data_IF_372151725849
#
_entry.id   IF_372151725849
#
_cell.length_a   1.000
_cell.length_b   1.000
_cell.length_c   1.000
_cell.angle_alpha   90.00
_cell.angle_beta   90.00
_cell.angle_gamma   90.00
#
_symmetry.space_group_name_H-M   'P 1'
#
loop_
_entity.id
_entity.type
_entity.pdbx_description
1 polymer ?
#
# COMPACT_ATOMS: atom_id res chain seq x y z
N UNK A 1 3.24 -11.31 4.69
CA UNK A 1 3.98 -11.73 3.51
C UNK A 1 5.55 -10.93 3.28
N UNK A 2 6.68 -11.75 3.35
CA UNK A 2 7.99 -11.40 2.99
C UNK A 2 8.15 -10.75 1.45
N UNK A 3 8.78 -10.15 1.40
CA UNK A 3 9.33 -10.07 -0.02
C UNK A 3 9.89 -11.01 -0.92
N UNK A 4 10.18 -12.50 -0.52
CA UNK A 4 10.68 -13.22 -1.35
C UNK A 4 9.27 -14.20 -1.72
N UNK A 5 8.56 -14.17 -1.08
CA UNK A 5 6.97 -14.96 -1.12
C UNK A 5 6.08 -14.31 -2.00
N UNK A 6 6.44 -12.59 -1.79
CA UNK A 6 5.49 -12.05 -2.93
C UNK A 6 6.36 -12.23 -4.02
N UNK A 7 7.19 -11.93 -4.31
CA UNK A 7 8.24 -11.84 -5.55
C UNK A 7 7.51 -13.17 -6.45
N UNK A 8 7.82 -14.65 -5.76
CA UNK A 8 7.35 -15.25 -6.55
C UNK A 8 5.94 -15.47 -6.78
N UNK A 9 5.11 -15.14 -5.92
CA UNK A 9 3.27 -15.10 -6.44
C UNK A 9 3.31 -14.17 -7.37
N UNK A 10 3.97 -12.94 -7.57
CA UNK A 10 3.99 -12.07 -8.85
C UNK A 10 4.65 -13.24 -10.38
N UNK A 11 5.54 -13.69 -10.28
CA UNK A 11 6.31 -14.29 -10.88
C UNK A 11 5.27 -15.11 -11.44
N UNK A 12 4.79 -16.26 -10.48
CA UNK A 12 3.70 -16.89 -11.00
C UNK A 12 2.46 -16.44 -11.71
N UNK A 13 2.23 -15.53 -11.29
CA UNK A 13 0.60 -14.68 -12.14
C UNK A 13 1.54 -14.35 -13.71
N UNK A 14 2.27 -13.61 -13.54
CA UNK A 14 3.40 -13.44 -15.24
C UNK A 14 3.27 -14.50 -16.07
N UNK A 15 4.04 -15.40 -15.47
CA UNK A 15 4.40 -16.86 -16.26
C UNK A 15 2.78 -17.71 -17.14
N UNK A 16 1.52 -17.63 -15.98
CA UNK A 16 0.63 -18.15 -16.03
C UNK A 16 -0.25 -17.42 -17.60
N UNK A 17 0.47 -16.06 -17.40
CA UNK A 17 0.11 -15.16 -18.51
C UNK A 17 -1.46 -14.08 -17.87
N UNK A 18 -1.22 -14.09 -16.71
CA UNK A 18 -2.12 -13.15 -16.01
C UNK A 18 -1.42 -12.04 -15.67
N UNK A 19 -2.42 -11.04 -15.68
CA UNK A 19 -2.36 -9.18 -14.92
C UNK A 19 -1.73 -9.26 -13.60
N UNK A 20 -0.90 -8.63 -13.29
CA UNK A 20 -0.64 -8.47 -11.79
C UNK A 20 -1.40 -7.15 -11.21
N UNK A 21 -2.71 -7.55 -10.57
CA UNK A 21 -3.56 -6.05 -9.77
C UNK A 21 -3.30 -5.86 -9.18
N UNK A 22 -2.36 -4.12 -8.61
CA UNK A 22 -2.67 -3.42 -7.45
C UNK A 22 -3.76 -2.44 -7.08
N UNK A 23 -4.11 -2.65 -6.00
CA UNK A 23 -5.28 -1.64 -5.71
C UNK A 23 -4.50 -0.61 -4.15
N UNK A 24 -4.94 0.46 -4.80
CA UNK A 24 -4.94 1.58 -4.07
C UNK A 24 -5.72 1.52 -2.50
N UNK A 25 -5.56 1.82 -1.41
CA UNK A 25 -6.42 1.43 -0.27
C UNK A 25 -5.84 2.56 1.15
N UNK A 26 -7.41 3.69 1.32
CA UNK A 26 -6.97 4.74 2.01
C UNK A 26 -7.39 4.53 3.50
N UNK A 27 -7.87 3.15 3.34
CA UNK A 27 -8.45 2.52 5.50
C UNK A 27 -8.20 1.30 5.22
N UNK A 28 -8.18 0.82 6.36
CA UNK A 28 -8.34 -0.57 7.16
C UNK A 28 -9.29 -1.50 6.20
N UNK A 29 -10.63 -0.71 6.11
CA UNK A 29 -11.61 -1.46 5.26
C UNK A 29 -11.37 -1.80 3.99
N UNK A 30 -11.31 -0.92 2.94
CA UNK A 30 -10.83 -0.92 1.89
C UNK A 30 -9.89 -1.67 1.31
N UNK A 31 -8.73 -1.65 2.40
CA UNK A 31 -7.82 -3.23 2.23
C UNK A 31 -8.03 -3.91 1.90
N UNK A 32 -9.27 -4.14 3.16
CA UNK A 32 -9.65 -5.12 3.69
C UNK A 32 -10.41 -5.91 2.35
N UNK A 33 -11.64 -5.52 1.97
CA UNK A 33 -11.69 -5.38 0.56
C UNK A 33 -11.53 -6.10 -0.46
N UNK A 34 -10.03 -5.09 -0.90
CA UNK A 34 -9.90 -5.25 -1.65
C UNK A 34 -8.93 -6.62 -1.81
N UNK A 35 -8.22 -7.30 -0.75
CA UNK A 35 -7.72 -8.23 -0.18
C UNK A 35 -9.06 -9.27 -0.84
N UNK A 36 -10.05 -9.25 -0.16
CA UNK A 36 -11.10 -9.79 -0.51
C UNK A 36 -11.46 -10.14 -2.06
N UNK A 37 -10.92 -9.22 -2.81
CA UNK A 37 -11.73 -9.49 -4.18
C UNK A 37 -10.57 -10.04 -4.94
N UNK A 38 -9.26 -10.40 -4.21
CA UNK A 38 -8.25 -10.75 -5.21
C UNK A 38 -6.81 -10.26 -5.37
N UNK A 39 -6.62 -9.14 -4.92
CA UNK A 39 -5.72 -7.73 -5.48
C UNK A 39 -4.29 -8.92 -5.01
N UNK A 40 -3.55 -8.73 -5.92
CA UNK A 40 -1.97 -9.12 -5.78
C UNK A 40 -1.24 -8.02 -4.98
N UNK A 41 -1.56 -7.22 -5.06
CA UNK A 41 -0.76 -5.69 -4.11
C UNK A 41 -1.33 -4.88 -3.62
N UNK A 42 -1.20 -4.23 -2.38
CA UNK A 42 -2.57 -3.08 -1.88
C UNK A 42 -1.06 -2.09 -1.63
N UNK A 43 -1.64 -1.04 -2.63
CA UNK A 43 -0.77 0.02 -2.44
C UNK A 43 -1.29 1.27 -1.49
N UNK A 44 -0.65 1.92 -0.60
CA UNK A 44 -0.65 2.75 0.32
C UNK A 44 0.39 3.85 0.37
N UNK A 45 -0.72 5.28 0.44
CA UNK A 45 -0.25 6.69 -0.21
C UNK A 45 -0.91 7.57 0.88
N UNK A 46 -0.20 8.66 1.01
CA UNK A 46 -1.01 9.77 1.62
C UNK A 46 -2.40 10.51 1.14
N UNK A 47 -2.52 10.48 -0.04
CA UNK A 47 -3.45 11.29 -0.71
C UNK A 47 -4.80 10.45 -0.82
N UNK A 48 -4.47 8.56 -0.01
CA UNK A 48 -5.71 8.02 -0.44
C UNK A 48 -6.15 8.01 0.68
N UNK A 49 -5.52 8.52 2.17
CA UNK A 49 -6.25 8.78 3.27
C UNK A 49 -7.04 10.22 3.17
N UNK A 50 -6.49 11.10 2.69
CA UNK A 50 -7.31 12.56 2.25
C UNK A 50 -8.50 12.37 1.36
N UNK A 51 -8.33 11.27 0.68
CA UNK A 51 -9.39 11.37 -0.40
C UNK A 51 -10.62 10.69 0.66
N UNK A 52 -10.55 9.43 1.00
CA UNK A 52 -11.34 9.18 1.99
C UNK A 52 -11.59 9.86 3.16
N UNK A 53 -10.95 10.90 3.55
CA UNK A 53 -11.12 12.09 4.73
C UNK A 53 -12.61 13.10 3.65
N UNK A 54 -12.58 13.25 2.54
CA UNK A 54 -13.34 13.83 1.99
C UNK A 54 -12.32 14.91 0.78
N UNK A 55 -11.55 15.10 0.86
CA UNK A 55 -10.39 15.86 0.12
C UNK A 55 -10.26 15.63 -1.27
N UNK A 56 -9.53 16.12 -2.07
CA UNK A 56 -9.40 16.46 -3.60
C UNK A 56 -8.34 15.48 -3.82
N UNK A 57 -8.35 14.92 -5.11
CA UNK A 57 -6.52 14.07 -5.24
C UNK A 57 -5.55 15.56 -5.00
N UNK A 58 -5.65 16.49 -5.48
CA UNK A 58 -4.26 17.28 -5.28
C UNK A 58 -4.01 17.26 -3.63
N UNK A 59 -4.79 17.05 -3.20
CA UNK A 59 -4.15 16.96 -1.48
C UNK A 59 -2.85 16.03 -1.11
N UNK A 60 -3.22 15.29 -2.08
CA UNK A 60 -1.33 14.68 -1.99
C UNK A 60 -0.16 15.94 -2.22
N UNK A 61 -0.42 16.65 -2.80
CA UNK A 61 0.74 17.74 -3.17
C UNK A 61 0.63 19.22 -2.45
N UNK A 62 -0.20 19.01 -1.61
CA UNK A 62 -0.20 20.44 -0.31
C UNK A 62 -0.11 20.13 0.66
N UNK A 63 0.57 21.10 1.13
CA UNK A 63 1.22 20.75 2.55
C UNK A 63 -0.12 20.47 3.97
N UNK A 64 -0.76 19.78 3.75
CA UNK A 64 -1.82 19.10 4.80
C UNK A 64 -0.92 18.27 5.60
N UNK A 65 0.59 18.10 5.62
CA UNK A 65 1.02 17.08 6.81
C UNK A 65 2.10 16.46 5.94
N UNK A 66 2.87 16.01 6.85
CA UNK A 66 4.75 14.95 6.43
C UNK A 66 3.80 13.87 5.48
N UNK A 67 3.91 13.60 4.74
CA UNK A 67 3.34 12.40 3.64
C UNK A 67 4.13 11.44 4.09
N UNK A 68 5.27 11.29 4.53
CA UNK A 68 6.06 10.02 5.06
C UNK A 68 5.39 9.27 6.31
N UNK A 69 5.02 10.46 7.29
CA UNK A 69 4.43 9.72 8.15
C UNK A 69 2.73 9.35 8.27
N UNK A 70 2.07 10.09 7.21
CA UNK A 70 0.81 9.68 6.92
C UNK A 70 0.92 8.53 6.61
N UNK A 71 1.63 8.04 5.71
CA UNK A 71 2.01 6.70 5.34
C UNK A 71 2.12 5.70 6.17
N UNK A 72 2.96 6.38 6.82
CA UNK A 72 3.55 5.27 8.63
C UNK A 72 2.32 4.71 9.53
N UNK A 73 1.18 5.59 9.53
CA UNK A 73 0.40 5.64 10.39
C UNK A 73 -0.33 5.12 9.77
N UNK A 74 -1.15 5.27 8.49
CA UNK A 74 -2.15 4.13 7.65
C UNK A 74 -1.33 2.88 7.84
N UNK A 75 0.23 2.54 7.76
CA UNK A 75 0.66 1.32 7.93
C UNK A 75 0.18 0.35 9.07
N UNK A 76 0.42 1.16 10.51
CA UNK A 76 -0.74 0.69 11.15
C UNK A 76 -1.99 0.50 11.38
N UNK A 77 -2.53 1.11 10.59
CA UNK A 77 -4.11 0.30 10.78
C UNK A 77 -4.09 -0.44 9.66
N UNK A 78 -3.28 -0.56 8.28
CA UNK A 78 -3.63 -1.54 7.58
C UNK A 78 -3.05 -2.83 7.69
N UNK A 79 -1.76 -2.94 7.73
CA UNK A 79 -1.37 -4.40 7.69
C UNK A 79 -1.55 -5.27 9.05
N UNK A 80 -1.91 -5.05 10.23
CA UNK A 80 -2.69 -5.93 10.87
C UNK A 80 -4.08 -6.57 10.16
N UNK A 81 -4.66 -6.13 9.25
CA UNK A 81 -5.78 -6.70 8.87
C UNK A 81 -5.29 -7.37 7.25
N UNK A 82 -4.51 -7.37 6.82
CA UNK A 82 -4.29 -7.40 5.71
C UNK A 82 -3.31 -9.06 5.73
N UNK A 83 -3.89 -9.66 5.18
CA UNK A 83 -3.41 -11.45 5.86
C UNK A 83 -2.51 -11.98 4.87
N UNK A 84 -2.38 -12.00 3.79
CA UNK A 84 -1.86 -12.47 2.49
C UNK A 84 -1.60 -11.65 1.42
N UNK A 85 -1.73 -10.52 1.80
CA UNK A 85 -1.33 -9.56 0.44
C UNK A 85 -0.05 -8.46 0.87
N UNK A 86 0.62 -8.24 -0.06
CA UNK A 86 1.81 -7.40 -0.18
C UNK A 86 0.98 -6.18 -0.14
N UNK A 87 2.03 -5.59 0.98
CA UNK A 87 1.63 -4.09 0.71
C UNK A 87 3.08 -3.21 0.66
N UNK A 88 2.74 -2.46 -0.15
CA UNK A 88 4.41 -1.66 -0.74
C UNK A 88 3.59 0.39 0.03
N UNK A 89 4.32 0.88 0.13
CA UNK A 89 3.92 2.11 0.92
C UNK A 89 4.52 3.09 -0.91
N UNK A 90 3.73 3.97 -1.27
CA UNK A 90 3.86 4.97 -2.13
C UNK A 90 4.24 6.14 -1.58
N UNK A 91 5.58 7.15 -1.50
CA UNK A 91 5.75 7.88 -0.63
C UNK A 91 6.39 8.92 -1.90
N UNK A 92 5.45 10.29 -1.61
CA UNK A 92 6.38 11.49 -2.19
C UNK A 92 7.36 12.00 -2.01
N UNK A 93 8.36 11.62 -1.03
CA UNK A 93 9.44 11.93 -0.55
C UNK A 93 11.02 10.81 -0.99
N UNK A 94 11.82 11.72 -1.66
CA UNK A 94 12.47 10.56 -1.86
C UNK A 94 13.38 9.84 -1.01
N UNK A 95 13.55 10.45 0.47
CA UNK A 95 14.86 10.15 1.26
C UNK A 95 13.82 8.93 1.84
N UNK A 96 14.80 7.90 3.19
CA UNK A 96 14.64 7.38 3.67
C UNK A 96 13.68 6.24 3.71
N UNK A 97 12.95 6.16 2.65
CA UNK A 97 11.40 4.95 2.23
C UNK A 97 12.16 3.93 2.26
N UNK A 98 13.55 3.50 2.40
CA UNK A 98 14.50 2.28 1.59
C UNK A 98 14.14 1.68 3.44
N UNK A 99 14.42 2.29 4.47
CA UNK A 99 14.27 1.84 6.00
C UNK A 99 12.84 1.46 6.22
N UNK A 100 12.12 2.47 5.65
CA UNK A 100 10.77 1.43 5.58
C UNK A 100 10.19 0.65 4.98
N UNK A 101 10.55 0.08 3.94
CA UNK A 101 10.30 -1.18 2.75
C UNK A 101 11.32 -2.29 3.72
N UNK A 102 11.69 -2.27 4.58
CA UNK A 102 12.37 -3.73 5.07
C UNK A 102 11.63 -3.56 6.49
N UNK A 103 11.19 -2.28 6.81
CA UNK A 103 10.58 -2.70 8.15
C UNK A 103 9.12 -4.02 7.60
N UNK A 104 8.73 -2.97 6.73
CA UNK A 104 7.23 -3.89 6.21
C UNK A 104 7.22 -5.06 6.07
N UNK A 105 8.37 -5.53 6.03
CA UNK A 105 8.01 -7.36 5.28
C UNK A 105 8.30 -8.23 6.84
N UNK A 106 8.07 -8.10 7.43
CA UNK A 106 7.95 -8.47 9.16
C UNK A 106 6.88 -8.15 9.36
#
# INVERSE_FOLDING_TARGET
MDKATALARFRSTIDAGQPLIGAGAGTGISAKAAEAGGVDLLIIYNSGRYRMAGRGSLSGLLAYGDANQVVVEMSREVLPIVRDTRCSPASTAPTRSASWSTSSTT
#
